data_IF_578793776201
#
_entry.id   IF_578793776201
#
_cell.length_a   1.000
_cell.length_b   1.000
_cell.length_c   1.000
_cell.angle_alpha   90.00
_cell.angle_beta   90.00
_cell.angle_gamma   90.00
#
_symmetry.space_group_name_H-M   'P 1'
#
loop_
_entity.id
_entity.type
_entity.pdbx_description
1 polymer ?
#
# COMPACT_ATOMS: atom_id res chain seq x y z
N UNK A 1 -1.96 2.43 -13.34
CA UNK A 1 -2.33 3.60 -13.35
C UNK A 1 -1.37 4.89 -13.29
N UNK A 2 -2.18 5.43 -13.67
CA UNK A 2 -1.36 6.96 -14.81
C UNK A 2 -0.54 7.56 -13.88
N UNK A 3 0.97 7.73 -14.00
CA UNK A 3 1.51 8.63 -13.63
C UNK A 3 0.64 10.11 -13.48
N UNK A 4 0.48 10.60 -12.38
CA UNK A 4 0.38 12.54 -12.16
C UNK A 4 1.59 13.01 -11.00
N UNK A 5 1.48 14.21 -11.15
CA UNK A 5 2.03 15.24 -9.96
C UNK A 5 1.06 16.44 -10.19
N UNK A 6 1.35 17.31 -9.24
CA UNK A 6 0.64 18.45 -8.88
C UNK A 6 1.67 19.50 -8.68
N UNK A 7 2.26 20.37 -9.48
CA UNK A 7 2.76 21.78 -9.36
C UNK A 7 2.03 22.96 -9.16
N UNK A 8 2.15 23.36 -8.07
CA UNK A 8 1.02 24.79 -7.86
C UNK A 8 1.90 26.04 -8.36
N UNK A 9 1.14 26.56 -9.26
CA UNK A 9 1.68 27.48 -10.40
C UNK A 9 0.43 28.99 -9.91
N UNK A 10 -0.14 28.94 -9.23
CA UNK A 10 -1.05 30.01 -8.48
C UNK A 10 -0.62 30.94 -8.56
N UNK A 11 0.27 31.05 -7.32
CA UNK A 11 1.38 31.80 -6.12
C UNK A 11 -0.25 32.12 -5.07
N UNK A 12 -0.76 31.34 -5.01
CA UNK A 12 -1.77 31.43 -4.23
C UNK A 12 -1.89 29.69 -3.29
N UNK A 13 -2.83 29.84 -1.92
CA UNK A 13 -3.07 28.37 -1.73
C UNK A 13 -4.03 27.79 -2.08
N UNK A 14 -3.54 26.38 -2.36
CA UNK A 14 -4.13 25.57 -3.03
C UNK A 14 -4.62 24.57 -2.34
N UNK A 15 -5.72 24.10 -2.13
CA UNK A 15 -6.78 22.61 -1.31
C UNK A 15 -7.20 21.49 -1.80
N UNK A 16 -6.79 20.74 -1.39
CA UNK A 16 -6.98 19.00 -2.51
C UNK A 16 -7.78 18.35 -1.38
N UNK A 17 -8.78 18.10 -1.94
CA UNK A 17 -9.61 16.89 -0.97
C UNK A 17 -9.74 15.62 -1.41
N UNK A 18 -9.38 14.70 -1.33
CA UNK A 18 -9.00 13.55 -2.14
C UNK A 18 -10.10 12.16 -1.57
N UNK A 19 -10.84 11.43 -2.31
CA UNK A 19 -11.10 10.87 -1.75
C UNK A 19 -10.68 9.12 -2.48
N UNK A 20 -10.26 8.09 -1.88
CA UNK A 20 -9.77 6.76 -2.74
C UNK A 20 -10.68 5.94 -2.43
N UNK A 21 -11.17 5.04 -3.84
CA UNK A 21 -12.14 4.25 -3.68
C UNK A 21 -11.34 2.85 -3.15
N UNK A 22 -11.22 2.27 -2.22
CA UNK A 22 -11.03 1.09 -2.03
C UNK A 22 -11.48 -0.30 -1.98
N UNK A 23 -11.39 -1.65 -1.76
CA UNK A 23 -12.17 -2.68 -1.67
C UNK A 23 -12.12 -3.12 0.06
N UNK A 24 -12.95 -3.86 0.49
CA UNK A 24 -12.65 -4.75 1.52
C UNK A 24 -11.04 -4.81 1.57
N UNK A 25 -10.63 -4.79 3.14
CA UNK A 25 -9.32 -5.43 3.21
C UNK A 25 -8.94 -6.80 2.71
N UNK A 26 -9.94 -8.11 3.18
CA UNK A 26 -10.13 -9.43 2.96
C UNK A 26 -9.98 -10.13 1.29
N UNK A 27 -10.67 -8.90 0.46
CA UNK A 27 -11.03 -8.88 -0.89
C UNK A 27 -10.34 -9.71 -1.72
N UNK A 28 -10.03 -10.69 -2.32
CA UNK A 28 -8.95 -11.51 -2.98
C UNK A 28 -9.36 -10.32 -4.30
N UNK A 29 -8.07 -10.38 -4.87
CA UNK A 29 -7.51 -9.56 -5.97
C UNK A 29 -6.81 -10.78 -6.69
N UNK A 30 -7.51 -11.15 -8.22
CA UNK A 30 -7.43 -12.20 -9.05
C UNK A 30 -7.59 -11.85 -10.20
N UNK A 31 -6.66 -11.20 -11.05
CA UNK A 31 -7.18 -10.79 -12.58
C UNK A 31 -7.78 -11.95 -13.52
N UNK A 32 -7.85 -13.17 -13.23
CA UNK A 32 -8.98 -14.43 -13.41
C UNK A 32 -10.16 -14.17 -13.66
N UNK A 33 -10.68 -13.27 -12.12
CA UNK A 33 -11.97 -13.18 -11.84
C UNK A 33 -12.53 -11.96 -12.56
N UNK A 34 -11.55 -11.53 -13.24
CA UNK A 34 -12.09 -10.18 -14.52
C UNK A 34 -12.69 -11.04 -15.21
N UNK A 35 -12.48 -12.42 -16.05
CA UNK A 35 -12.96 -12.95 -16.91
C UNK A 35 -12.17 -12.99 -17.88
N UNK A 36 -12.64 -13.66 -19.49
CA UNK A 36 -11.62 -13.81 -20.42
C UNK A 36 -11.04 -12.82 -21.04
N UNK A 37 -12.08 -11.87 -21.21
CA UNK A 37 -11.67 -10.62 -22.23
C UNK A 37 -10.40 -9.75 -21.29
N UNK A 38 -10.11 -10.25 -20.00
CA UNK A 38 -8.99 -9.00 -19.51
C UNK A 38 -7.75 -10.51 -19.01
N UNK A 39 -8.62 -11.60 -18.98
CA UNK A 39 -7.20 -12.68 -18.89
C UNK A 39 -7.87 -13.76 -19.49
N UNK A 40 -7.28 -13.68 -20.92
CA UNK A 40 -7.78 -15.35 -21.41
C UNK A 40 -7.00 -16.20 -21.16
N UNK A 41 -8.00 -17.31 -20.89
CA UNK A 41 -7.88 -18.61 -20.59
C UNK A 41 -6.12 -19.60 -20.66
N UNK A 42 -6.10 -18.98 -21.84
CA UNK A 42 -4.70 -19.72 -22.45
C UNK A 42 -3.46 -19.13 -21.83
N UNK A 43 -3.61 -17.63 -21.10
CA UNK A 43 -2.66 -17.21 -20.53
C UNK A 43 -2.76 -17.14 -19.21
N UNK A 44 -1.51 -17.19 -18.73
CA UNK A 44 -1.01 -17.05 -16.91
C UNK A 44 -0.68 -15.22 -16.67
N UNK A 45 -1.49 -15.03 -15.78
CA UNK A 45 -1.59 -13.55 -15.54
C UNK A 45 0.02 -13.04 -15.32
N UNK A 46 0.34 -11.85 -15.48
CA UNK A 46 1.67 -11.00 -14.83
C UNK A 46 1.98 -10.96 -13.71
N UNK A 47 0.57 -10.98 -13.09
CA UNK A 47 0.31 -10.50 -10.94
C UNK A 47 -0.26 -11.39 -10.44
N UNK A 48 0.56 -12.20 -9.03
CA UNK A 48 0.17 -13.34 -8.52
C UNK A 48 -1.23 -12.89 -8.12
N UNK A 49 -1.93 -12.98 -7.64
CA UNK A 49 -3.74 -13.33 -6.69
C UNK A 49 -2.73 -12.89 -5.68
N UNK A 50 -3.88 -11.80 -4.75
CA UNK A 50 -3.48 -11.40 -3.28
C UNK A 50 -4.50 -10.92 -2.73
N UNK A 51 -4.65 -10.54 -1.69
CA UNK A 51 -5.64 -9.91 -0.92
C UNK A 51 -5.38 -8.16 -1.03
N UNK A 52 -6.95 -7.56 -0.83
CA UNK A 52 -6.55 -6.16 -0.69
C UNK A 52 -5.31 -5.66 0.15
N UNK A 53 -5.58 -6.27 1.56
CA UNK A 53 -4.53 -5.51 2.73
C UNK A 53 -3.14 -6.78 2.29
N UNK A 54 -2.66 -6.99 1.62
CA UNK A 54 -1.76 -7.38 1.23
C UNK A 54 -0.84 -6.09 0.03
N UNK A 55 -1.81 -6.10 -0.90
CA UNK A 55 -1.50 -5.05 -2.04
C UNK A 55 -1.36 -4.03 -1.06
N UNK A 56 -2.19 -3.43 0.05
CA UNK A 56 -2.14 -2.20 0.61
C UNK A 56 -0.66 -1.77 1.67
N UNK A 57 -0.51 -3.05 2.05
CA UNK A 57 0.80 -3.11 3.14
C UNK A 57 1.81 -2.89 2.31
N UNK A 58 2.13 -3.89 0.82
CA UNK A 58 3.28 -3.73 -0.08
C UNK A 58 3.28 -1.70 -0.54
N UNK A 59 2.05 -1.74 -0.84
CA UNK A 59 2.39 0.20 -1.57
C UNK A 59 2.63 0.74 -0.27
N UNK A 60 1.87 0.65 1.18
CA UNK A 60 3.01 1.76 2.31
C UNK A 60 3.69 1.81 2.52
N UNK A 61 4.54 0.37 2.70
CA UNK A 61 5.87 0.32 3.25
C UNK A 61 6.39 0.20 1.60
N UNK A 62 6.31 0.30 0.84
CA UNK A 62 7.56 0.82 -0.36
C UNK A 62 7.65 2.47 -0.14
N UNK A 63 6.23 3.10 0.31
CA UNK A 63 6.15 4.58 -0.10
C UNK A 63 6.49 5.21 1.22
N UNK A 64 6.57 4.88 2.18
CA UNK A 64 6.30 5.33 3.40
C UNK A 64 7.18 4.86 4.57
N UNK A 65 8.21 3.56 4.31
CA UNK A 65 8.90 2.82 5.25
C UNK A 65 10.18 4.14 5.82
N UNK A 66 10.52 4.13 4.98
CA UNK A 66 12.06 4.88 5.43
C UNK A 66 11.42 6.31 6.47
N UNK A 67 10.31 6.90 5.68
CA UNK A 67 9.40 8.21 6.93
C UNK A 67 8.67 7.69 7.90
N UNK A 68 8.56 6.42 8.45
CA UNK A 68 8.28 5.76 10.19
C UNK A 68 9.64 5.35 10.09
N UNK A 69 10.43 5.49 9.87
CA UNK A 69 11.74 5.08 10.41
C UNK A 69 12.01 6.23 11.64
N UNK A 70 12.17 7.63 10.95
CA UNK A 70 12.43 8.77 11.14
C UNK A 70 11.34 9.39 12.54
N UNK A 71 9.97 8.95 12.22
CA UNK A 71 8.71 9.12 13.23
C UNK A 71 8.89 8.79 14.47
N UNK A 72 9.53 7.43 14.83
CA UNK A 72 9.10 7.24 16.12
C UNK A 72 10.73 6.55 16.42
N UNK A 73 11.45 7.31 17.13
CA UNK A 73 12.65 6.49 18.00
C UNK A 73 12.05 5.08 18.36
N UNK A 74 11.36 3.99 17.49
CA UNK A 74 11.85 2.56 16.80
C UNK A 74 12.71 2.57 16.75
N UNK A 75 13.77 2.28 17.58
CA UNK A 75 15.23 1.09 17.55
C UNK A 75 14.51 0.21 18.12
N UNK A 76 14.45 -0.68 17.52
CA UNK A 76 14.85 -2.28 17.78
C UNK A 76 15.10 -3.01 18.94
N UNK A 77 16.03 -1.80 20.15
CA UNK A 77 16.25 -2.32 20.99
C UNK A 77 15.64 -2.34 22.65
N UNK A 78 14.06 -1.25 22.19
CA UNK A 78 12.90 -1.51 23.57
C UNK A 78 11.88 -3.00 23.62
N UNK A 79 12.26 -3.86 22.14
CA UNK A 79 10.93 -4.93 22.19
C UNK A 79 12.06 -5.84 22.70
N UNK A 80 13.22 -6.18 23.09
CA UNK A 80 13.91 -7.49 23.76
C UNK A 80 13.93 -6.81 25.11
N UNK A 81 14.07 -5.72 25.83
CA UNK A 81 13.83 -5.56 26.86
C UNK A 81 12.57 -5.66 27.76
N UNK A 82 11.39 -5.45 27.34
CA UNK A 82 10.18 -5.92 27.87
C UNK A 82 10.26 -7.27 28.26
N UNK A 83 10.79 -7.78 27.17
CA UNK A 83 10.58 -9.18 27.59
C UNK A 83 11.70 -9.75 28.75
N UNK A 84 12.69 -9.20 29.45
CA UNK A 84 13.75 -9.51 30.55
C UNK A 84 13.34 -9.42 31.49
N UNK A 85 11.76 -8.24 31.99
CA UNK A 85 11.62 -7.77 33.24
C UNK A 85 10.04 -7.75 33.77
N UNK A 86 10.29 -9.25 32.64
CA UNK A 86 8.52 -10.14 33.22
C UNK A 86 8.79 -11.63 33.79
N UNK A 87 10.04 -11.63 34.19
CA UNK A 87 10.23 -13.00 35.04
C UNK A 87 11.51 -12.70 36.04
#
# INVERSE_FOLDING_TARGET
ATPHRVINRSGRDRYSIVFFWDPQLDFPIDTRDLGTRWCPADKEPNYKPQSYRQHLKNLLNRNYAELYKTIDGASNEDSENLKKDST
#
